data_IF_997396551197
#
_entry.id   IF_997396551197
#
_cell.length_a   1.000
_cell.length_b   1.000
_cell.length_c   1.000
_cell.angle_alpha   90.00
_cell.angle_beta   90.00
_cell.angle_gamma   90.00
#
_symmetry.space_group_name_H-M   'P 1'
#
loop_
_entity.id
_entity.type
_entity.pdbx_description
1 polymer ?
#
# COMPACT_ATOMS: atom_id res chain seq x y z
N UNK A 1 -0.79 -2.46 32.16
CA UNK A 1 0.15 -1.64 31.81
C UNK A 1 0.09 -0.28 32.72
N UNK A 2 -1.13 -0.31 33.37
CA UNK A 2 -1.43 0.74 34.36
C UNK A 2 0.11 0.94 35.90
N UNK A 3 0.52 -0.73 36.10
CA UNK A 3 1.81 -0.71 36.63
C UNK A 3 3.03 0.12 36.38
N UNK A 4 3.22 0.53 35.60
CA UNK A 4 4.51 1.47 34.93
C UNK A 4 3.96 3.06 35.21
N UNK A 5 2.98 3.28 34.35
CA UNK A 5 2.75 4.61 35.03
C UNK A 5 2.47 5.28 36.13
N UNK A 6 1.77 4.06 37.22
CA UNK A 6 1.89 4.90 38.59
C UNK A 6 3.58 4.87 38.97
N UNK A 7 4.41 3.90 38.83
CA UNK A 7 5.88 3.89 39.32
C UNK A 7 6.37 5.73 38.05
N UNK A 8 5.82 5.89 37.36
CA UNK A 8 6.43 7.62 37.29
C UNK A 8 5.70 8.45 37.69
N UNK A 9 4.73 8.68 37.71
CA UNK A 9 3.97 9.36 38.75
C UNK A 9 3.92 9.66 40.06
N UNK A 10 5.10 8.55 40.69
CA UNK A 10 5.42 8.37 42.22
C UNK A 10 6.85 9.30 42.04
N UNK A 11 7.32 9.09 41.20
CA UNK A 11 9.14 9.38 41.15
C UNK A 11 8.87 11.07 40.82
N UNK A 12 7.69 11.77 40.26
CA UNK A 12 7.99 13.23 39.92
C UNK A 12 6.84 13.60 40.88
N UNK A 13 6.68 12.90 42.14
CA UNK A 13 6.29 13.97 43.09
C UNK A 13 7.37 13.52 44.59
N UNK A 14 8.17 13.48 44.09
CA UNK A 14 9.11 12.58 45.49
C UNK A 14 10.45 12.73 45.24
N UNK A 15 11.26 14.01 44.73
CA UNK A 15 12.12 14.12 44.78
C UNK A 15 12.82 15.76 44.55
N UNK A 16 13.05 16.14 46.24
CA UNK A 16 14.03 17.62 46.10
C UNK A 16 15.56 16.93 45.77
N UNK A 17 16.24 17.96 44.99
CA UNK A 17 17.43 18.65 45.11
C UNK A 17 18.99 17.70 45.74
N UNK A 18 18.68 16.40 44.49
CA UNK A 18 20.12 15.62 44.95
C UNK A 18 20.12 14.45 43.33
N UNK A 19 20.16 15.32 42.53
CA UNK A 19 19.81 14.35 41.24
C UNK A 19 20.71 13.66 40.55
N UNK A 20 22.11 13.60 40.76
CA UNK A 20 23.41 13.23 39.60
C UNK A 20 23.24 12.04 40.34
N UNK A 21 23.89 11.37 41.78
CA UNK A 21 23.84 10.63 42.33
C UNK A 21 22.96 9.34 42.52
N UNK A 22 21.70 9.94 42.63
CA UNK A 22 21.05 8.94 42.37
C UNK A 22 20.34 8.23 41.07
N UNK A 23 20.25 9.11 40.02
CA UNK A 23 19.86 8.98 39.00
C UNK A 23 20.95 7.84 38.77
N UNK A 24 22.34 7.69 39.04
CA UNK A 24 23.58 6.69 38.49
C UNK A 24 23.18 5.70 38.96
N UNK A 25 22.92 5.19 40.51
CA UNK A 25 22.75 4.21 41.64
C UNK A 25 21.28 3.28 41.10
N UNK A 26 20.39 4.24 40.09
CA UNK A 26 19.50 3.64 40.26
C UNK A 26 19.66 2.41 38.58
N UNK A 27 19.86 3.70 37.50
CA UNK A 27 20.80 3.46 36.05
C UNK A 27 21.44 2.20 36.40
N UNK A 28 22.44 1.74 37.39
CA UNK A 28 23.16 0.76 37.52
C UNK A 28 22.58 -0.38 38.34
N UNK A 29 21.54 -0.24 39.08
CA UNK A 29 20.84 -1.16 39.59
C UNK A 29 19.72 -1.61 38.60
N UNK A 30 19.13 -0.80 37.84
CA UNK A 30 18.31 -1.47 36.58
C UNK A 30 19.00 -2.19 35.77
N UNK A 31 20.07 -1.78 35.07
CA UNK A 31 20.98 -2.50 34.20
C UNK A 31 21.42 -4.17 34.93
N UNK A 32 21.92 -3.92 36.43
CA UNK A 32 21.79 -5.23 36.97
C UNK A 32 20.93 -6.08 37.10
N UNK A 33 19.82 -5.40 37.27
CA UNK A 33 18.33 -6.09 37.14
C UNK A 33 18.36 -6.96 35.73
N UNK A 34 18.45 -6.09 34.60
CA UNK A 34 17.94 -6.33 33.11
C UNK A 34 19.39 -7.60 32.81
N UNK A 35 20.17 -7.62 33.13
CA UNK A 35 21.15 -8.36 32.89
C UNK A 35 20.98 -10.15 33.36
N UNK A 36 20.04 -10.21 33.91
CA UNK A 36 19.80 -11.39 34.44
C UNK A 36 17.98 -12.03 33.68
N UNK A 37 17.55 -10.92 32.82
CA UNK A 37 16.21 -11.18 32.60
C UNK A 37 16.82 -12.26 31.51
N UNK A 38 16.35 -13.51 31.43
CA UNK A 38 16.25 -14.22 30.16
C UNK A 38 15.75 -14.16 28.64
N UNK A 39 15.28 -12.70 28.44
CA UNK A 39 15.31 -11.71 27.47
C UNK A 39 16.36 -11.61 26.79
N UNK A 40 17.60 -11.12 27.62
CA UNK A 40 18.68 -10.21 27.02
C UNK A 40 19.23 -11.26 26.26
N UNK A 41 19.33 -12.59 26.90
CA UNK A 41 19.65 -13.85 26.07
C UNK A 41 19.09 -14.47 24.98
N UNK A 42 18.51 -13.91 24.40
CA UNK A 42 17.82 -13.93 23.37
C UNK A 42 19.14 -13.55 22.01
N UNK A 43 18.84 -14.40 21.03
CA UNK A 43 19.42 -14.59 19.49
C UNK A 43 18.89 -13.23 19.44
N UNK A 44 20.17 -12.16 18.29
CA UNK A 44 19.42 -10.70 18.08
C UNK A 44 18.33 -11.08 17.07
N UNK A 45 17.91 -12.06 15.97
CA UNK A 45 17.32 -12.53 15.12
C UNK A 45 15.80 -12.56 15.89
N UNK A 46 15.91 -13.42 16.92
CA UNK A 46 14.73 -13.17 18.13
C UNK A 46 14.07 -12.55 18.16
N UNK A 47 15.25 -11.66 18.69
CA UNK A 47 14.32 -10.30 19.36
C UNK A 47 13.91 -9.13 18.31
N UNK A 48 14.28 -8.83 17.10
CA UNK A 48 13.92 -8.29 16.08
C UNK A 48 12.43 -9.07 15.37
N UNK A 49 12.56 -9.91 15.80
CA UNK A 49 11.55 -10.61 15.00
C UNK A 49 10.16 -10.32 16.28
N UNK A 50 10.36 -10.65 17.49
CA UNK A 50 9.74 -10.06 18.81
C UNK A 50 9.39 -8.37 18.65
N UNK A 51 10.39 -7.74 18.49
CA UNK A 51 9.99 -6.02 18.51
C UNK A 51 9.44 -5.97 17.39
N UNK A 52 9.71 -6.59 16.11
CA UNK A 52 8.54 -6.48 14.95
C UNK A 52 7.36 -6.61 14.76
N UNK A 53 7.04 -7.99 15.68
CA UNK A 53 5.59 -8.34 15.71
C UNK A 53 4.87 -7.09 17.19
N UNK A 54 6.12 -6.72 18.35
CA UNK A 54 5.31 -6.09 19.25
C UNK A 54 4.82 -4.46 18.64
N UNK A 55 6.28 -3.99 17.60
CA UNK A 55 5.96 -2.58 17.00
C UNK A 55 4.84 -2.78 16.21
N UNK A 56 4.40 -3.97 15.47
CA UNK A 56 3.38 -3.72 14.83
C UNK A 56 1.83 -4.05 15.33
N UNK A 57 0.55 -3.16 15.61
CA UNK A 57 -0.42 -3.23 15.81
C UNK A 57 -1.53 -4.17 15.11
N UNK A 58 -1.32 -5.49 15.34
CA UNK A 58 -1.87 -6.49 14.40
C UNK A 58 -3.73 -6.52 14.46
N UNK A 59 -4.49 -5.89 15.15
CA UNK A 59 -5.76 -5.71 15.23
C UNK A 59 -5.72 -4.49 14.36
N UNK A 60 -5.17 -3.56 13.56
CA UNK A 60 -5.57 -2.13 13.09
C UNK A 60 -5.31 -3.72 11.82
N UNK A 61 -7.16 -3.65 11.30
CA UNK A 61 -8.08 -3.83 10.20
C UNK A 61 -7.17 -3.84 9.36
N UNK A 62 -6.96 -5.04 8.94
CA UNK A 62 -6.51 -5.26 6.60
C UNK A 62 -7.55 -4.03 6.13
N UNK A 63 -6.92 -2.94 6.22
CA UNK A 63 -7.97 -2.19 5.33
C UNK A 63 -8.19 -3.01 3.91
N UNK A 64 -9.09 -3.21 3.92
CA UNK A 64 -9.23 -4.72 2.96
C UNK A 64 -10.04 -4.33 1.41
N UNK A 65 -9.27 -3.15 1.68
CA UNK A 65 -9.61 -2.10 0.44
C UNK A 65 -8.22 -2.00 0.07
N UNK A 66 -7.40 -2.08 0.51
CA UNK A 66 -5.89 -1.68 0.60
C UNK A 66 -4.99 -3.09 0.98
N UNK A 67 -5.19 -3.58 1.38
CA UNK A 67 -4.63 -5.02 2.33
C UNK A 67 -3.06 -4.72 2.76
N UNK A 68 -2.60 -4.05 2.29
CA UNK A 68 -1.53 -3.60 3.18
C UNK A 68 -1.52 -3.35 5.10
N UNK A 69 -0.87 -3.56 5.81
CA UNK A 69 -0.87 -3.74 7.33
C UNK A 69 0.10 -2.47 7.26
N UNK A 70 -0.83 -0.93 7.34
CA UNK A 70 0.03 0.66 7.75
C UNK A 70 -0.26 0.76 9.10
N UNK A 71 0.90 0.08 9.91
CA UNK A 71 0.53 0.49 10.91
C UNK A 71 1.70 2.26 11.17
N UNK A 72 0.66 3.49 11.23
CA UNK A 72 1.13 4.55 11.49
C UNK A 72 1.54 4.60 13.22
N UNK A 73 1.59 3.94 14.06
CA UNK A 73 2.19 3.51 15.22
C UNK A 73 3.32 3.16 15.50
N UNK A 74 3.91 2.20 13.83
CA UNK A 74 4.89 1.54 13.96
C UNK A 74 6.28 2.43 14.40
N UNK A 75 6.69 3.45 14.34
CA UNK A 75 8.04 4.50 14.34
C UNK A 75 7.86 4.67 15.65
N UNK A 76 6.37 5.06 16.17
CA UNK A 76 6.48 5.34 17.78
C UNK A 76 6.67 4.08 18.84
N UNK A 77 6.40 3.26 18.53
CA UNK A 77 5.99 1.78 18.99
C UNK A 77 8.06 1.38 19.12
N UNK A 78 8.45 1.35 18.17
CA UNK A 78 10.08 1.45 18.26
C UNK A 78 10.62 2.14 18.81
N UNK A 79 10.48 3.66 18.95
CA UNK A 79 11.18 4.39 19.60
C UNK A 79 10.81 3.96 21.17
N UNK A 80 9.75 3.46 21.61
CA UNK A 80 9.12 3.14 23.39
C UNK A 80 10.07 1.84 23.30
N UNK A 81 10.20 0.84 22.79
CA UNK A 81 10.68 -0.60 22.59
C UNK A 81 12.21 -0.22 22.72
N UNK A 82 12.64 1.12 22.19
CA UNK A 82 14.19 1.39 22.64
C UNK A 82 14.66 2.17 23.94
N UNK A 83 13.64 1.83 24.45
CA UNK A 83 13.48 2.69 25.60
C UNK A 83 14.15 1.47 27.09
N UNK A 84 13.66 -0.04 26.55
CA UNK A 84 13.65 -0.58 27.25
C UNK A 84 14.70 -1.42 28.24
N UNK A 85 15.93 -1.25 27.50
CA UNK A 85 17.31 -1.70 27.75
C UNK A 85 18.20 -0.64 26.44
N UNK A 86 19.53 -0.90 26.88
CA UNK A 86 20.57 -0.52 25.87
C UNK A 86 20.42 -1.67 24.81
N UNK A 87 20.84 -2.90 25.81
CA UNK A 87 20.74 -4.05 24.34
C UNK A 87 19.46 -3.77 23.64
N UNK A 88 18.34 -3.77 23.42
CA UNK A 88 17.42 -3.35 23.01
C UNK A 88 17.29 -2.14 22.00
N UNK A 89 17.79 -1.08 22.35
CA UNK A 89 17.88 0.24 21.55
C UNK A 89 18.80 -0.24 20.63
N UNK A 90 20.33 -0.86 20.70
CA UNK A 90 21.08 -0.96 20.09
C UNK A 90 20.80 -1.93 18.88
N UNK A 91 20.22 -3.35 19.27
CA UNK A 91 19.25 -4.15 18.58
C UNK A 91 18.40 -3.30 17.14
N UNK A 92 17.40 -2.40 18.11
CA UNK A 92 16.76 -1.67 17.14
C UNK A 92 17.12 -1.12 16.20
N UNK A 93 18.58 -0.17 16.45
CA UNK A 93 19.25 1.00 15.84
C UNK A 93 20.20 0.24 15.05
N UNK A 94 20.30 -1.08 14.94
CA UNK A 94 21.29 -1.61 14.32
C UNK A 94 20.37 -2.66 13.19
N UNK A 95 19.49 -2.76 13.24
CA UNK A 95 18.71 -3.83 12.34
C UNK A 95 17.88 -2.54 11.67
N UNK A 96 18.34 -2.91 9.92
CA UNK A 96 17.50 -1.58 9.11
C UNK A 96 16.16 -1.83 8.38
N UNK A 97 16.06 -2.96 8.84
CA UNK A 97 14.30 -4.09 8.38
C UNK A 97 13.39 -3.52 9.37
N UNK A 98 13.52 -2.75 10.40
CA UNK A 98 13.04 -2.43 11.75
C UNK A 98 12.88 -0.97 10.82
N UNK A 99 13.49 -0.10 10.45
CA UNK A 99 12.93 1.26 9.73
C UNK A 99 12.42 1.36 8.21
N UNK A 100 12.80 0.27 7.70
CA UNK A 100 11.81 0.26 6.24
C UNK A 100 10.97 0.60 5.79
N UNK A 101 10.48 0.85 6.80
CA UNK A 101 8.61 1.38 6.78
C UNK A 101 8.94 2.93 7.12
N UNK A 102 8.49 3.68 5.69
CA UNK A 102 8.44 4.79 5.48
C UNK A 102 6.67 5.67 4.85
N UNK A 103 5.91 5.75 5.83
CA UNK A 103 4.55 6.70 6.19
C UNK A 103 4.54 8.03 6.16
N UNK A 104 3.81 8.51 5.12
CA UNK A 104 3.21 10.08 5.11
C UNK A 104 1.96 10.23 6.56
N UNK A 105 2.24 9.00 7.28
CA UNK A 105 0.85 9.55 8.37
C UNK A 105 1.90 10.02 9.72
N UNK A 106 2.89 10.19 9.89
CA UNK A 106 3.52 11.14 10.72
C UNK A 106 3.43 12.45 10.63
N UNK A 107 3.03 13.29 12.13
CA UNK A 107 2.87 14.49 12.14
C UNK A 107 4.12 15.22 11.58
N UNK A 108 5.12 14.78 11.35
CA UNK A 108 6.25 15.41 11.21
C UNK A 108 7.75 14.90 10.86
N UNK A 109 8.17 15.40 9.53
CA UNK A 109 9.51 14.95 8.50
C UNK A 109 10.60 14.28 9.58
N UNK A 110 10.72 14.68 10.91
CA UNK A 110 11.43 14.13 11.83
C UNK A 110 12.03 12.79 12.19
N UNK A 111 10.94 12.00 12.52
CA UNK A 111 10.74 10.15 12.54
C UNK A 111 11.06 9.66 11.21
N UNK A 112 10.90 10.72 9.74
CA UNK A 112 10.75 9.93 8.22
C UNK A 112 12.24 9.90 7.99
N UNK A 113 12.84 11.20 8.44
CA UNK A 113 14.26 11.22 8.52
C UNK A 113 14.86 10.54 9.09
N UNK A 114 14.58 9.83 9.97
CA UNK A 114 15.67 8.97 10.87
C UNK A 114 15.33 7.56 10.75
N UNK A 115 13.82 7.47 10.18
CA UNK A 115 13.79 5.81 9.67
C UNK A 115 14.56 5.63 8.46
N UNK A 116 14.75 6.72 7.73
CA UNK A 116 15.36 6.76 6.71
C UNK A 116 16.89 6.67 6.73
N UNK A 117 17.25 7.22 7.27
CA UNK A 117 18.75 7.29 7.86
C UNK A 117 19.18 5.28 8.47
N UNK A 118 18.26 5.34 9.54
CA UNK A 118 18.72 3.74 9.74
C UNK A 118 18.02 3.31 9.04
N UNK A 119 17.27 3.15 8.03
CA UNK A 119 16.87 1.86 6.80
C UNK A 119 18.10 0.86 6.37
N UNK A 120 19.56 1.51 6.21
CA UNK A 120 20.47 1.66 5.55
C UNK A 120 20.52 0.89 4.04
N UNK A 121 19.59 1.42 3.64
CA UNK A 121 19.55 0.98 2.25
C UNK A 121 18.36 -0.20 2.25
N UNK A 122 18.19 -1.14 3.34
CA UNK A 122 16.94 -2.24 2.68
C UNK A 122 16.00 -2.11 1.65
N UNK A 123 15.44 -2.78 1.44
CA UNK A 123 14.52 -2.69 0.61
C UNK A 123 13.64 -1.96 1.38
N UNK A 124 12.45 -1.22 1.45
CA UNK A 124 11.51 0.19 1.50
C UNK A 124 10.06 -0.24 0.92
N UNK A 125 9.33 -0.18 2.38
CA UNK A 125 7.53 0.04 1.72
C UNK A 125 7.29 1.48 2.07
N UNK A 126 6.69 2.12 0.90
CA UNK A 126 6.65 3.69 1.33
C UNK A 126 4.68 3.71 0.94
N UNK A 127 4.36 4.36 2.59
CA UNK A 127 3.29 4.44 2.28
C UNK A 127 2.73 6.31 2.31
N UNK A 128 1.11 6.09 1.63
CA UNK A 128 1.00 8.19 2.02
C UNK A 128 -0.54 7.62 1.82
N UNK A 129 -1.40 7.51 3.15
CA UNK A 129 -3.20 7.78 2.93
C UNK A 129 -3.59 8.63 3.91
N UNK A 130 -2.98 8.54 4.90
CA UNK A 130 -3.94 9.50 5.91
C UNK A 130 -3.81 10.48 6.49
N UNK A 131 -2.27 10.77 5.71
CA UNK A 131 -1.68 12.00 5.71
C UNK A 131 -1.70 13.27 6.42
N UNK A 132 -1.05 13.29 7.81
CA UNK A 132 -0.90 14.62 8.37
C UNK A 132 0.38 15.46 8.07
N UNK A 133 1.36 14.75 7.45
CA UNK A 133 2.18 15.58 6.30
C UNK A 133 1.90 15.80 4.72
N UNK A 134 2.23 16.88 4.80
CA UNK A 134 2.03 17.42 3.48
C UNK A 134 2.90 16.65 2.77
N UNK A 135 1.91 16.11 1.23
CA UNK A 135 2.48 15.31 -0.01
C UNK A 135 3.67 15.82 -1.09
N UNK A 136 4.04 16.86 -0.77
CA UNK A 136 5.37 17.35 -1.44
C UNK A 136 6.02 17.17 -0.76
N UNK A 137 6.25 17.66 0.75
CA UNK A 137 7.04 17.39 1.77
C UNK A 137 7.79 16.18 1.80
N UNK A 138 6.42 15.14 1.81
CA UNK A 138 6.86 13.56 1.80
C UNK A 138 7.32 13.20 0.98
N UNK A 139 6.85 13.62 -0.93
CA UNK A 139 7.44 12.76 -1.51
C UNK A 139 8.79 13.10 -1.92
N UNK A 140 9.37 14.98 -1.54
CA UNK A 140 10.16 15.36 -2.07
C UNK A 140 11.68 14.44 -1.03
N UNK A 141 10.98 13.87 0.42
CA UNK A 141 11.76 12.95 0.98
C UNK A 141 12.34 11.46 0.97
N UNK A 142 11.07 11.44 0.45
CA UNK A 142 11.27 9.75 -0.22
C UNK A 142 11.93 9.64 -1.38
N UNK A 143 11.74 10.75 -2.32
CA UNK A 143 12.00 10.46 -4.03
C UNK A 143 13.61 9.38 -3.70
N UNK A 144 15.04 9.82 -3.27
CA UNK A 144 15.77 9.40 -3.20
C UNK A 144 16.22 8.14 -3.16
N UNK A 145 15.08 7.49 -2.29
CA UNK A 145 14.72 5.97 -1.98
C UNK A 145 13.97 5.16 -2.61
N UNK A 146 13.38 5.91 -3.72
CA UNK A 146 12.47 4.89 -5.05
C UNK A 146 12.94 3.73 -5.36
N UNK A 147 14.43 4.03 -5.85
CA UNK A 147 15.25 2.90 -6.31
C UNK A 147 15.00 1.53 -5.33
N UNK A 148 14.87 1.84 -4.46
CA UNK A 148 15.08 0.61 -2.89
C UNK A 148 13.44 0.33 -2.81
N UNK A 149 12.21 1.17 -3.39
CA UNK A 149 11.22 1.11 -2.60
C UNK A 149 10.48 -0.64 -3.80
N UNK A 150 10.04 -2.08 -2.72
CA UNK A 150 9.54 -2.77 -2.42
C UNK A 150 8.08 -2.77 -2.76
N UNK A 151 7.46 -1.83 -1.94
CA UNK A 151 5.78 -1.60 -2.10
C UNK A 151 5.73 -0.36 -2.11
N UNK A 152 5.12 -0.21 -2.99
CA UNK A 152 4.32 1.02 -3.05
C UNK A 152 3.29 1.36 -2.63
N UNK A 153 2.64 2.21 -1.50
CA UNK A 153 1.04 2.60 -1.44
C UNK A 153 0.79 4.00 -1.45
N UNK A 154 -0.29 4.43 -2.17
CA UNK A 154 -0.58 5.75 -2.46
C UNK A 154 -1.75 5.70 -2.74
N UNK A 155 -2.82 6.66 -1.46
CA UNK A 155 -3.73 7.41 -1.78
C UNK A 155 -3.91 8.92 -1.31
N UNK A 156 -2.88 9.56 -2.56
CA UNK A 156 -3.58 10.91 -2.33
C UNK A 156 -5.11 11.59 -1.75
N UNK A 157 -4.99 12.62 -1.00
CA UNK A 157 -6.16 12.86 -0.35
C UNK A 157 -7.20 14.17 -1.47
N UNK A 158 -6.32 14.83 -2.46
CA UNK A 158 -6.85 15.97 -2.81
C UNK A 158 -7.26 15.78 -3.83
N UNK A 159 -8.25 15.97 -4.05
CA UNK A 159 -9.20 16.42 -5.62
C UNK A 159 -7.93 17.37 -6.16
N UNK A 160 -7.14 16.95 -7.07
CA UNK A 160 -6.32 18.46 -7.88
C UNK A 160 -5.90 17.44 -8.95
N UNK A 161 -5.03 18.28 -10.11
CA UNK A 161 -4.68 17.54 -11.35
C UNK A 161 -3.69 16.79 -10.76
N UNK A 162 -3.57 15.39 -11.55
CA UNK A 162 -2.53 14.44 -11.31
C UNK A 162 -1.04 15.17 -10.92
N UNK A 163 -0.62 16.16 -11.87
CA UNK A 163 0.75 16.55 -12.52
C UNK A 163 0.78 17.42 -11.49
N UNK A 164 -0.01 18.24 -10.48
CA UNK A 164 1.07 19.10 -9.40
C UNK A 164 0.87 18.45 -8.09
N UNK A 165 0.75 16.83 -7.75
CA UNK A 165 1.00 16.28 -6.80
C UNK A 165 2.60 15.46 -6.50
N UNK A 166 3.18 16.10 -5.37
CA UNK A 166 4.42 15.56 -5.14
C UNK A 166 4.52 14.21 -5.04
N UNK A 167 2.95 13.08 -4.78
CA UNK A 167 3.04 11.69 -4.87
C UNK A 167 2.66 10.95 -6.22
N UNK A 168 2.61 11.68 -7.34
CA UNK A 168 2.53 11.27 -8.66
C UNK A 168 3.64 11.09 -9.36
N UNK A 169 4.44 12.22 -8.19
CA UNK A 169 6.12 12.10 -9.38
C UNK A 169 6.64 11.06 -8.72
N UNK A 170 6.40 10.36 -7.45
CA UNK A 170 6.80 9.06 -7.42
C UNK A 170 6.43 7.81 -7.97
N UNK A 171 5.40 7.85 -9.09
CA UNK A 171 5.06 6.86 -9.76
C UNK A 171 5.69 7.04 -11.16
N UNK A 172 6.80 8.20 -11.29
CA UNK A 172 7.12 8.80 -12.36
C UNK A 172 8.83 8.12 -12.25
N UNK A 173 9.15 7.78 -10.95
CA UNK A 173 10.35 7.37 -10.73
C UNK A 173 10.65 6.18 -11.10
N UNK A 174 11.70 5.33 -11.05
CA UNK A 174 12.16 4.05 -11.48
C UNK A 174 12.36 3.47 -10.15
N UNK A 175 12.00 2.07 -9.64
CA UNK A 175 11.60 1.04 -8.46
C UNK A 175 12.37 -0.22 -8.75
N UNK A 176 13.37 -0.29 -9.65
CA UNK A 176 13.66 -1.73 -10.21
C UNK A 176 13.36 -2.73 -9.13
N UNK A 177 13.08 -2.97 -7.97
CA UNK A 177 12.95 -4.04 -6.94
C UNK A 177 11.21 -3.79 -6.56
N UNK A 178 10.23 -3.08 -7.20
CA UNK A 178 8.97 -2.72 -6.84
C UNK A 178 8.56 -4.07 -7.20
N UNK A 179 7.92 -4.78 -5.58
CA UNK A 179 7.31 -5.69 -5.97
C UNK A 179 5.48 -6.04 -5.88
N UNK A 180 4.91 -4.60 -5.20
CA UNK A 180 3.71 -4.23 -4.62
C UNK A 180 3.70 -2.81 -4.93
N UNK A 181 2.08 -2.73 -6.07
CA UNK A 181 1.58 -1.20 -5.77
C UNK A 181 0.43 -1.21 -5.79
N UNK A 182 -0.10 -0.23 -4.92
CA UNK A 182 -1.44 0.29 -4.26
C UNK A 182 -1.58 1.49 -5.09
N UNK A 183 -2.57 1.96 -5.68
CA UNK A 183 -2.25 3.10 -5.99
C UNK A 183 -3.94 3.77 -6.15
N UNK A 184 -4.32 4.50 -4.98
CA UNK A 184 -6.09 4.74 -5.27
C UNK A 184 -5.69 6.47 -5.88
N UNK A 185 -6.41 6.43 -7.10
CA UNK A 185 -5.74 7.95 -7.73
C UNK A 185 -6.92 8.54 -6.76
N UNK A 186 -7.48 10.01 -7.28
CA UNK A 186 -8.65 10.94 -6.57
C UNK A 186 -9.63 11.15 -8.17
N UNK A 187 -10.70 11.31 -7.11
CA UNK A 187 -11.70 11.37 -8.49
C UNK A 187 -12.17 12.90 -8.95
N UNK A 188 -10.37 13.42 -8.90
CA UNK A 188 -10.41 14.54 -9.61
C UNK A 188 -10.56 14.95 -10.83
N UNK A 189 -9.78 13.99 -11.84
CA UNK A 189 -10.49 13.71 -13.19
C UNK A 189 -11.98 13.17 -13.38
N UNK A 190 -12.30 12.84 -12.15
CA UNK A 190 -13.65 11.90 -12.54
C UNK A 190 -15.29 13.07 -11.74
N UNK A 191 -14.66 14.31 -12.12
CA UNK A 191 -16.15 15.30 -12.30
C UNK A 191 -16.96 14.85 -13.50
N UNK A 192 -16.80 14.09 -14.00
CA UNK A 192 -17.85 13.53 -15.10
C UNK A 192 -18.08 11.68 -14.51
N UNK A 193 -18.38 11.24 -13.74
CA UNK A 193 -19.51 10.56 -13.04
C UNK A 193 -21.07 11.52 -13.06
N UNK A 194 -21.23 11.48 -14.40
CA UNK A 194 -23.09 11.91 -14.56
C UNK A 194 -23.44 13.48 -14.59
N UNK A 195 -21.78 13.85 -14.58
CA UNK A 195 -22.14 15.59 -15.15
C UNK A 195 -22.52 15.60 -16.57
N UNK A 196 -23.83 15.62 -16.80
CA UNK A 196 -24.55 15.24 -18.06
C UNK A 196 -24.07 16.72 -19.29
N UNK A 197 -23.42 17.30 -18.58
CA UNK A 197 -22.74 18.48 -18.77
C UNK A 197 -21.33 18.61 -19.60
N UNK A 198 -20.61 17.38 -19.32
CA UNK A 198 -19.31 17.28 -19.95
C UNK A 198 -19.09 16.58 -21.33
N UNK A 199 -20.27 16.33 -21.93
CA UNK A 199 -20.51 15.73 -23.16
C UNK A 199 -21.04 16.69 -24.37
N UNK A 200 -21.21 17.87 -23.43
CA UNK A 200 -22.18 19.57 -24.61
C UNK A 200 -20.73 19.72 -25.06
N UNK A 201 -19.62 19.44 -24.90
CA UNK A 201 -18.50 20.18 -25.43
C UNK A 201 -17.36 19.12 -25.71
N UNK A 202 -17.51 19.42 -27.15
CA UNK A 202 -16.97 18.37 -27.97
C UNK A 202 -15.43 19.36 -28.11
N UNK A 203 -15.09 19.99 -28.02
CA UNK A 203 -13.78 20.70 -28.27
C UNK A 203 -13.04 20.22 -26.35
N UNK A 204 -13.34 19.86 -25.50
CA UNK A 204 -12.97 19.28 -24.37
C UNK A 204 -11.82 18.59 -24.67
N UNK A 205 -10.34 18.44 -24.23
CA UNK A 205 -9.75 17.67 -24.83
C UNK A 205 -9.39 16.04 -24.54
N UNK A 206 -9.61 15.34 -25.39
CA UNK A 206 -10.00 13.67 -24.67
C UNK A 206 -8.85 13.52 -23.51
N UNK A 207 -9.96 12.86 -22.66
CA UNK A 207 -8.35 12.87 -21.31
C UNK A 207 -7.23 11.76 -21.37
N UNK A 208 -6.78 12.64 -21.15
CA UNK A 208 -5.55 11.78 -21.12
C UNK A 208 -5.06 10.69 -20.43
N UNK A 209 -4.88 9.55 -20.98
CA UNK A 209 -4.84 8.06 -19.63
C UNK A 209 -3.60 8.23 -18.61
N UNK A 210 -3.56 8.11 -17.84
CA UNK A 210 -2.50 8.75 -17.05
C UNK A 210 -1.34 7.53 -17.22
N UNK A 211 0.29 8.09 -17.32
CA UNK A 211 1.16 7.28 -17.31
C UNK A 211 1.78 7.23 -16.36
N UNK A 212 1.41 6.01 -15.81
CA UNK A 212 3.21 5.86 -14.19
C UNK A 212 3.79 4.89 -14.47
N UNK A 213 4.86 6.11 -15.42
CA UNK A 213 5.95 5.17 -15.51
C UNK A 213 7.11 3.78 -15.00
N UNK A 214 6.18 3.77 -13.64
CA UNK A 214 6.88 3.05 -12.51
C UNK A 214 6.38 1.49 -12.59
N UNK A 215 5.59 1.36 -13.93
CA UNK A 215 5.02 0.29 -13.91
C UNK A 215 5.39 -0.31 -15.53
N UNK A 216 5.67 0.01 -16.44
CA UNK A 216 6.21 0.25 -17.52
C UNK A 216 8.10 0.02 -17.31
N UNK A 217 8.67 0.69 -16.47
CA UNK A 217 9.93 0.24 -15.82
C UNK A 217 10.80 -1.22 -14.71
N UNK A 218 9.31 -1.78 -14.64
CA UNK A 218 9.52 -2.59 -13.41
C UNK A 218 8.27 -3.68 -13.32
N UNK A 219 7.68 -3.86 -14.74
CA UNK A 219 6.73 -5.27 -15.02
C UNK A 219 7.18 -6.62 -14.06
N UNK A 220 8.90 -6.61 -14.64
CA UNK A 220 8.85 -7.95 -13.93
C UNK A 220 9.05 -8.70 -12.97
N UNK A 221 9.39 -7.78 -11.38
CA UNK A 221 9.02 -8.25 -10.38
C UNK A 221 7.55 -7.87 -9.56
N UNK A 222 6.75 -6.75 -10.18
CA UNK A 222 5.50 -6.51 -9.52
C UNK A 222 4.78 -8.10 -9.54
N UNK A 223 4.59 -8.38 -8.45
CA UNK A 223 3.76 -9.65 -7.78
C UNK A 223 2.10 -8.98 -7.64
N UNK A 224 2.00 -7.90 -7.14
CA UNK A 224 0.60 -7.48 -6.71
C UNK A 224 0.39 -5.91 -7.15
N UNK A 225 -0.91 -5.56 -8.19
CA UNK A 225 -1.19 -4.39 -8.19
C UNK A 225 -2.42 -4.53 -8.26
N UNK A 226 -2.79 -2.90 -7.55
CA UNK A 226 -4.24 -2.74 -6.60
C UNK A 226 -4.16 -0.93 -7.36
N UNK A 227 -5.21 -1.18 -8.06
CA UNK A 227 -5.92 0.26 -8.20
C UNK A 227 -7.22 -0.08 -8.49
N UNK A 228 -7.26 1.51 -7.90
CA UNK A 228 -8.42 2.09 -7.48
C UNK A 228 -8.65 3.81 -8.00
N UNK A 229 -9.74 4.11 -8.85
CA UNK A 229 -9.89 5.14 -9.23
C UNK A 229 -9.01 5.80 -10.38
N UNK A 230 -8.03 4.90 -11.32
CA UNK A 230 -7.25 5.22 -12.13
C UNK A 230 -7.81 4.91 -13.72
N UNK A 231 -7.68 6.02 -14.71
CA UNK A 231 -7.81 5.67 -15.75
C UNK A 231 -6.01 5.81 -16.32
N UNK A 232 -5.95 4.27 -17.10
CA UNK A 232 -4.43 3.89 -17.36
C UNK A 232 -4.68 3.11 -18.39
N UNK A 233 -3.61 2.94 -19.38
CA UNK A 233 -3.39 2.93 -20.67
C UNK A 233 -3.01 1.07 -20.68
N UNK A 234 -3.76 0.33 -20.31
CA UNK A 234 -3.36 -1.50 -20.39
C UNK A 234 -2.32 -2.08 -21.47
N UNK A 235 -2.64 -1.40 -23.07
CA UNK A 235 -2.22 -2.02 -23.87
C UNK A 235 -0.58 -2.08 -24.11
N UNK A 236 0.08 -1.61 -22.79
CA UNK A 236 1.76 -1.63 -22.81
C UNK A 236 1.73 -2.67 -21.92
N UNK A 237 1.54 -3.24 -21.15
CA UNK A 237 1.89 -3.94 -20.02
C UNK A 237 2.26 -5.04 -19.91
N UNK A 238 3.27 -5.60 -19.93
CA UNK A 238 3.54 -7.54 -19.54
C UNK A 238 3.74 -7.56 -18.25
N UNK A 239 3.22 -7.57 -17.70
CA UNK A 239 2.46 -8.32 -16.03
C UNK A 239 2.97 -9.71 -15.61
N UNK A 240 4.08 -10.76 -15.96
CA UNK A 240 4.62 -11.65 -16.12
C UNK A 240 4.49 -12.65 -15.19
N UNK A 241 4.87 -11.99 -13.83
CA UNK A 241 5.25 -11.77 -12.61
C UNK A 241 4.00 -11.67 -11.49
N UNK A 242 3.01 -11.31 -12.08
CA UNK A 242 1.97 -10.83 -11.46
C UNK A 242 0.95 -11.87 -10.68
N UNK A 243 0.67 -12.07 -9.53
CA UNK A 243 -0.15 -12.95 -8.52
C UNK A 243 -1.33 -12.12 -8.20
N UNK A 244 -1.47 -11.23 -7.93
CA UNK A 244 -2.70 -10.72 -7.27
C UNK A 244 -2.76 -9.60 -8.30
N UNK A 245 -4.02 -9.32 -9.18
CA UNK A 245 -5.07 -7.92 -9.18
C UNK A 245 -5.64 -7.80 -8.31
N UNK A 246 -6.27 -6.62 -8.39
CA UNK A 246 -7.02 -5.63 -7.95
C UNK A 246 -7.34 -4.66 -8.59
N UNK A 247 -8.56 -4.27 -9.13
CA UNK A 247 -9.29 -2.98 -9.81
C UNK A 247 -10.45 -3.11 -9.47
N UNK A 248 -10.42 -1.28 -8.84
CA UNK A 248 -12.11 -0.78 -8.27
C UNK A 248 -12.18 0.50 -9.27
N UNK A 249 -13.47 0.66 -9.46
CA UNK A 249 -13.97 2.17 -10.05
C UNK A 249 -13.07 2.74 -10.83
N UNK A 250 -12.93 2.08 -12.11
CA UNK A 250 -11.57 2.11 -13.17
C UNK A 250 -12.46 2.06 -14.79
N UNK A 251 -12.09 3.04 -15.68
CA UNK A 251 -12.42 2.87 -16.86
C UNK A 251 -11.82 1.91 -17.65
N UNK A 252 -12.51 0.72 -18.22
CA UNK A 252 -11.75 -0.16 -18.75
C UNK A 252 -12.44 -1.24 -19.59
N UNK A 253 -12.27 -1.18 -21.10
CA UNK A 253 -12.42 -2.27 -21.45
C UNK A 253 -12.47 -3.58 -21.32
N UNK A 254 -13.61 -4.96 -21.31
CA UNK A 254 -13.15 -6.38 -20.86
C UNK A 254 -11.95 -6.70 -21.97
N UNK A 255 -12.09 -6.44 -23.39
CA UNK A 255 -10.68 -6.82 -24.05
C UNK A 255 -9.69 -6.12 -23.87
N UNK A 256 -9.34 -4.85 -23.00
CA UNK A 256 -7.98 -4.34 -22.92
C UNK A 256 -8.15 -5.12 -21.53
N UNK A 257 -8.95 -5.29 -20.84
CA UNK A 257 -8.41 -6.40 -19.59
C UNK A 257 -8.12 -7.73 -19.89
N UNK A 258 -8.65 -8.07 -20.78
CA UNK A 258 -8.52 -10.26 -21.28
C UNK A 258 -6.83 -9.80 -21.80
N UNK A 259 -6.15 -8.58 -22.36
CA UNK A 259 -5.35 -8.93 -23.32
C UNK A 259 -4.09 -8.21 -22.02
N UNK A 260 -4.07 -7.17 -20.88
CA UNK A 260 -3.80 -7.20 -19.95
C UNK A 260 -3.38 -8.67 -19.26
N UNK A 261 -4.53 -9.12 -18.28
CA UNK A 261 -4.74 -10.81 -18.04
C UNK A 261 -3.70 -11.64 -18.83
N UNK A 262 -3.72 -11.93 -19.71
CA UNK A 262 -3.06 -12.63 -21.13
C UNK A 262 -1.83 -12.62 -20.72
N UNK A 263 -1.34 -11.23 -20.30
CA UNK A 263 0.21 -10.77 -20.43
C UNK A 263 0.72 -11.66 -18.56
N UNK A 264 -0.31 -12.16 -18.17
CA UNK A 264 -0.08 -12.65 -16.41
C UNK A 264 0.04 -14.11 -16.41
N UNK A 265 0.62 -14.86 -16.72
CA UNK A 265 0.19 -16.47 -16.77
C UNK A 265 0.42 -16.58 -15.19
N UNK A 266 0.84 -15.67 -13.83
CA UNK A 266 1.53 -16.78 -13.00
C UNK A 266 -0.36 -16.04 -12.04
N UNK A 267 -1.26 -15.38 -12.83
CA UNK A 267 -2.53 -14.51 -11.80
C UNK A 267 -2.60 -15.63 -11.09
N UNK A 268 -3.19 -15.23 -9.51
CA UNK A 268 -3.53 -16.11 -8.92
C UNK A 268 -4.81 -16.02 -8.34
N UNK A 269 -5.10 -14.75 -8.35
CA UNK A 269 -5.90 -13.99 -7.45
C UNK A 269 -6.44 -12.57 -8.45
N UNK A 270 -7.69 -12.83 -8.82
CA UNK A 270 -8.30 -11.97 -9.77
C UNK A 270 -9.66 -10.58 -9.21
N UNK A 271 -9.57 -9.69 -9.03
CA UNK A 271 -10.65 -8.98 -7.92
C UNK A 271 -10.87 -7.58 -9.25
N UNK A 272 -12.31 -7.49 -9.85
CA UNK A 272 -12.90 -6.59 -10.15
C UNK A 272 -14.39 -6.20 -9.55
N UNK A 273 -14.31 -4.60 -9.41
CA UNK A 273 -15.36 -4.33 -8.85
C UNK A 273 -15.47 -2.50 -9.38
N UNK A 274 -16.80 -2.51 -9.37
CA UNK A 274 -17.41 -1.24 -10.07
C UNK A 274 -16.89 -1.04 -11.30
N UNK A 275 -16.36 -0.94 -12.11
CA UNK A 275 -15.74 -0.72 -13.70
C UNK A 275 -17.20 -0.05 -13.92
N UNK A 276 -16.39 1.65 -14.29
CA UNK A 276 -17.44 2.10 -14.89
C UNK A 276 -17.12 1.37 -16.70
N UNK A 277 -17.98 1.26 -17.51
CA UNK A 277 -18.87 1.26 -19.23
C UNK A 277 -18.62 1.83 -19.87
N UNK A 278 -17.56 2.15 -20.41
CA UNK A 278 -17.34 3.37 -21.58
C UNK A 278 -18.29 2.14 -22.69
N UNK A 279 -19.10 1.32 -22.53
CA UNK A 279 -19.89 0.38 -23.03
C UNK A 279 -21.18 1.03 -23.91
N UNK A 280 -20.85 1.58 -25.07
CA UNK A 280 -22.25 1.43 -26.25
C UNK A 280 -22.81 0.29 -26.03
N UNK A 281 -23.51 -0.56 -25.46
CA UNK A 281 -24.45 -1.76 -25.88
C UNK A 281 -23.85 -2.70 -26.73
N UNK A 282 -23.24 -3.64 -26.41
CA UNK A 282 -23.36 -4.91 -26.74
C UNK A 282 -22.67 -5.39 -28.11
N UNK A 283 -22.34 -3.98 -28.99
CA UNK A 283 -22.14 -4.37 -30.50
C UNK A 283 -20.81 -4.91 -31.31
N UNK A 284 -19.76 -4.33 -29.84
CA UNK A 284 -18.76 -4.99 -30.47
C UNK A 284 -17.74 -5.62 -29.54
N UNK A 285 -17.99 -6.53 -29.02
CA UNK A 285 -17.68 -8.03 -28.45
C UNK A 285 -16.51 -8.12 -29.61
N UNK A 286 -15.02 -8.15 -29.42
CA UNK A 286 -14.13 -8.62 -30.13
C UNK A 286 -14.33 -10.17 -29.85
N UNK A 287 -14.16 -11.13 -30.84
CA UNK A 287 -14.02 -12.57 -31.38
C UNK A 287 -13.51 -12.43 -30.18
N UNK A 288 -14.11 -14.18 -29.62
CA UNK A 288 -13.94 -14.77 -28.40
C UNK A 288 -12.60 -15.54 -28.50
N UNK A 289 -11.25 -14.68 -27.12
CA UNK A 289 -9.82 -15.25 -27.24
C UNK A 289 -9.90 -15.42 -25.57
N UNK A 290 -9.59 -17.00 -25.40
CA UNK A 290 -9.67 -18.02 -24.80
C UNK A 290 -8.41 -17.30 -24.23
N UNK A 291 -8.28 -16.87 -22.99
CA UNK A 291 -6.87 -16.59 -22.42
C UNK A 291 -6.36 -17.77 -21.21
N UNK A 292 -5.92 -18.20 -21.17
CA UNK A 292 -5.01 -19.84 -20.44
C UNK A 292 -4.53 -18.91 -18.96
N UNK A 293 -5.10 -19.06 -18.11
CA UNK A 293 -4.43 -18.75 -16.28
C UNK A 293 -4.32 -19.80 -15.82
N UNK A 294 -3.36 -21.10 -15.91
CA UNK A 294 -3.17 -22.11 -15.17
C UNK A 294 -3.30 -21.61 -13.77
N UNK A 295 -2.63 -20.53 -13.38
CA UNK A 295 -2.24 -20.19 -11.50
C UNK A 295 -3.23 -19.75 -10.81
N UNK A 296 -4.82 -19.31 -11.35
CA UNK A 296 -5.78 -18.40 -11.03
C UNK A 296 -6.13 -19.41 -10.06
N UNK A 297 -7.01 -18.96 -8.88
CA UNK A 297 -7.63 -19.60 -7.81
C UNK A 297 -8.98 -19.21 -7.23
N UNK A 298 -8.63 -17.90 -7.37
CA UNK A 298 -9.59 -16.79 -6.92
C UNK A 298 -9.92 -15.72 -8.14
N UNK A 299 -11.40 -15.70 -8.50
CA UNK A 299 -11.89 -14.40 -8.80
C UNK A 299 -13.27 -13.79 -8.32
N UNK A 300 -12.94 -12.90 -8.22
CA UNK A 300 -13.65 -11.85 -7.48
C UNK A 300 -14.51 -10.79 -8.71
N UNK A 301 -15.61 -10.77 -8.51
CA UNK A 301 -16.38 -9.85 -9.76
C UNK A 301 -17.52 -9.20 -9.18
N UNK A 302 -17.30 -7.84 -8.81
CA UNK A 302 -18.47 -7.09 -7.67
C UNK A 302 -18.80 -5.74 -8.47
N UNK A 303 -20.09 -5.71 -8.92
CA UNK A 303 -20.91 -4.75 -9.06
C UNK A 303 -20.77 -4.04 -10.40
N UNK A 304 -20.40 -5.06 -11.56
CA UNK A 304 -20.37 -4.61 -12.77
C UNK A 304 -21.53 -5.44 -13.48
N UNK A 305 -21.66 -4.88 -14.97
CA UNK A 305 -22.77 -5.22 -15.76
C UNK A 305 -22.78 -7.09 -16.00
N UNK A 306 -23.56 -7.58 -16.03
CA UNK A 306 -24.00 -9.24 -16.37
C UNK A 306 -22.99 -9.36 -17.92
N UNK A 307 -23.14 -8.37 -18.65
CA UNK A 307 -22.22 -8.42 -19.94
C UNK A 307 -20.96 -8.39 -19.79
N UNK A 308 -20.14 -7.48 -19.35
CA UNK A 308 -18.91 -7.99 -18.64
C UNK A 308 -18.19 -8.95 -18.28
N UNK A 309 -19.05 -9.28 -16.81
CA UNK A 309 -19.19 -10.58 -16.10
C UNK A 309 -18.88 -12.04 -17.23
N UNK A 310 -19.84 -11.80 -17.71
CA UNK A 310 -20.15 -13.14 -18.32
C UNK A 310 -18.89 -13.44 -19.81
N UNK A 311 -18.80 -12.43 -20.36
CA UNK A 311 -17.76 -12.37 -21.08
C UNK A 311 -16.48 -12.44 -21.13
N UNK A 312 -15.94 -11.95 -19.56
CA UNK A 312 -14.93 -12.31 -18.88
C UNK A 312 -14.65 -13.47 -18.91
N UNK A 313 -16.00 -14.00 -17.93
CA UNK A 313 -15.95 -15.26 -17.82
C UNK A 313 -15.89 -16.41 -18.53
N UNK A 314 -16.74 -15.80 -19.32
CA UNK A 314 -16.67 -17.18 -21.18
C UNK A 314 -15.51 -17.35 -21.25
N UNK A 315 -14.32 -16.31 -21.38
CA UNK A 315 -12.71 -16.21 -21.82
C UNK A 315 -11.74 -16.54 -21.17
N UNK A 316 -11.87 -16.45 -19.83
CA UNK A 316 -11.02 -16.91 -18.74
C UNK A 316 -10.65 -19.02 -18.71
N UNK A 317 -10.00 -19.19 -18.97
CA UNK A 317 -9.86 -20.25 -18.73
C UNK A 317 -8.78 -20.95 -17.53
N UNK A 318 -9.47 -20.94 -16.42
CA UNK A 318 -8.83 -21.26 -15.13
C UNK A 318 -8.08 -23.18 -14.81
N UNK A 319 -6.98 -23.28 -14.78
CA UNK A 319 -7.00 -25.09 -14.12
C UNK A 319 -6.73 -25.24 -12.60
N UNK A 320 -6.47 -24.29 -12.00
CA UNK A 320 -6.71 -24.36 -10.27
C UNK A 320 -7.43 -23.43 -9.84
N UNK A 321 -8.94 -23.15 -10.51
CA UNK A 321 -9.66 -22.44 -10.19
C UNK A 321 -10.60 -22.70 -8.96
N UNK A 322 -10.35 -22.62 -6.93
CA UNK A 322 -10.95 -22.82 -6.13
C UNK A 322 -11.82 -22.14 -5.31
N UNK A 323 -12.54 -20.84 -6.00
CA UNK A 323 -13.09 -19.93 -5.35
C UNK A 323 -13.68 -18.94 -6.33
N UNK A 324 -14.99 -18.68 -6.79
CA UNK A 324 -15.34 -17.54 -7.52
C UNK A 324 -16.51 -17.02 -6.92
N UNK A 325 -16.42 -15.96 -6.54
CA UNK A 325 -17.43 -14.63 -5.98
C UNK A 325 -18.02 -13.66 -7.40
N UNK A 326 -18.96 -13.72 -7.25
CA UNK A 326 -20.17 -13.29 -8.20
C UNK A 326 -21.16 -12.38 -7.53
N UNK A 327 -21.14 -10.85 -7.61
CA UNK A 327 -22.22 -10.01 -7.10
C UNK A 327 -22.48 -9.02 -8.08
N UNK A 328 -23.23 -9.77 -9.24
CA UNK A 328 -23.23 -8.53 -10.02
C UNK A 328 -24.65 -7.66 -9.69
N UNK A 329 -24.40 -6.10 -10.08
CA UNK A 329 -25.69 -5.17 -10.37
C UNK A 329 -26.39 -5.99 -11.01
N UNK A 330 -27.61 -6.08 -10.36
CA UNK A 330 -29.31 -6.44 -10.86
C UNK A 330 -29.53 -5.02 -11.99
N UNK A 331 -29.93 -5.16 -12.66
CA UNK A 331 -30.43 -3.89 -13.60
C UNK A 331 -31.78 -3.62 -12.80
N UNK A 332 -31.40 -2.66 -12.42
CA UNK A 332 -33.09 -2.03 -11.19
C UNK A 332 -33.08 -1.30 -12.23
N UNK A 333 -34.39 -1.46 -13.07
CA UNK A 333 -34.62 -1.05 -14.05
C UNK A 333 -34.49 0.34 -14.84
N UNK A 334 -34.79 0.63 -15.85
CA UNK A 334 -34.49 2.48 -16.48
C UNK A 334 -35.72 3.14 -15.60
N UNK A 335 -35.13 3.89 -15.05
CA UNK A 335 -36.49 4.87 -14.83
C UNK A 335 -36.97 5.82 -15.48
N UNK A 336 -37.88 5.90 -15.88
CA UNK A 336 -39.15 5.96 -16.88
C UNK A 336 -38.45 7.69 -17.55
#
# INVERSE_FOLDING_TARGET
MDSILTVIDIIERQLPHNLPNTVTCLATAMNKRNSFAAINKLPTEVLVEVVRLAASDRELDHDWRTGLLIDPNLLKNLSRLSLVCQFWKNTIDADGSLWAFLAADTTSLRPLKMAIAKSRNVPVVITSGKNQMNEIDFAATVTPFIHSCRVLCLAPRRMGYPEEGGVYQLLQQPSPILEGLYFRGTLGGFTGWGGRDSQKDPQKPRRQKTEIWVLENSPERLKVLRLRWVDWCWARLTLSNLRDLKLSFMTISASELLECISGAPRLESFHVERLTEDWTEDADLPAAQTVPLPSLRQIQIFQVSMAFAHYMLSNIVPLSLEHIVLVTTSFTNPAP
#
